data_IF_758502154332
#
_entry.id   IF_758502154332
#
_cell.length_a   1.000
_cell.length_b   1.000
_cell.length_c   1.000
_cell.angle_alpha   90.00
_cell.angle_beta   90.00
_cell.angle_gamma   90.00
#
_symmetry.space_group_name_H-M   'P 1'
#
loop_
_entity.id
_entity.type
_entity.pdbx_description
1 polymer ?
#
# COMPACT_ATOMS: atom_id res chain seq x y z
N UNK A 1 6.68 7.08 0.77
CA UNK A 1 5.05 6.59 0.44
C UNK A 1 3.66 6.90 1.60
N UNK A 2 4.06 6.84 2.52
CA UNK A 2 3.50 7.02 4.01
C UNK A 2 2.62 8.26 3.58
N UNK A 3 1.67 7.87 4.43
CA UNK A 3 0.49 9.27 3.98
C UNK A 3 0.16 9.63 2.69
N UNK A 4 0.32 8.34 1.68
CA UNK A 4 -0.38 8.38 0.36
C UNK A 4 -1.68 7.73 0.46
N UNK A 5 -2.66 8.37 -0.23
CA UNK A 5 -4.07 7.96 -0.35
C UNK A 5 -3.99 7.38 -1.59
N UNK A 6 -4.63 6.73 -2.32
CA UNK A 6 -4.45 5.71 -3.34
C UNK A 6 -6.50 5.32 -3.41
N UNK A 7 -7.31 5.92 -3.87
CA UNK A 7 -8.62 5.37 -3.72
C UNK A 7 -9.36 5.45 -2.50
N UNK A 8 -9.84 4.70 -1.94
CA UNK A 8 -10.16 4.31 -0.52
C UNK A 8 -8.98 3.50 0.50
N UNK A 9 -8.07 3.43 -0.27
CA UNK A 9 -6.62 2.96 0.39
C UNK A 9 -5.82 4.27 1.18
N UNK A 10 -5.49 4.14 2.12
CA UNK A 10 -4.32 4.92 2.73
C UNK A 10 -2.73 3.78 3.04
N UNK A 11 -2.04 5.11 2.51
CA UNK A 11 -0.51 4.56 2.93
C UNK A 11 -0.33 4.16 4.35
N UNK A 12 -0.16 3.30 5.37
CA UNK A 12 0.39 3.62 6.51
C UNK A 12 1.59 3.11 7.34
N UNK A 13 2.01 2.47 6.33
CA UNK A 13 3.56 1.86 6.45
C UNK A 13 3.90 0.99 5.48
N UNK A 14 5.67 0.93 5.85
CA UNK A 14 5.94 0.12 4.76
C UNK A 14 6.65 -0.99 5.45
N UNK A 15 6.72 -2.55 4.31
CA UNK A 15 7.34 -3.61 4.98
C UNK A 15 8.74 -4.14 4.27
N UNK A 16 9.18 -4.75 5.11
CA UNK A 16 10.42 -5.90 4.38
C UNK A 16 10.23 -6.52 2.84
N UNK A 17 9.19 -6.82 2.90
CA UNK A 17 8.88 -7.82 1.77
C UNK A 17 8.79 -7.13 0.40
N UNK A 18 9.29 -7.50 -0.44
CA UNK A 18 8.99 -7.50 -2.16
C UNK A 18 8.44 -8.92 -3.09
N UNK A 19 7.22 -7.98 -3.74
CA UNK A 19 6.73 -9.14 -5.16
C UNK A 19 7.68 -7.94 -6.42
N UNK A 20 8.16 -9.16 -7.02
CA UNK A 20 8.95 -8.53 -7.87
C UNK A 20 9.35 -7.43 -8.12
N UNK A 21 10.36 -7.53 -7.19
CA UNK A 21 10.96 -6.05 -7.38
C UNK A 21 10.16 -5.05 -6.59
N UNK A 22 8.69 -5.29 -6.30
CA UNK A 22 8.26 -4.21 -6.06
C UNK A 22 8.26 -3.98 -4.40
N UNK A 23 8.21 -3.28 -3.75
CA UNK A 23 8.26 -3.33 -2.02
C UNK A 23 6.65 -3.45 -1.68
N UNK A 24 6.48 -3.93 -1.28
CA UNK A 24 4.79 -4.01 -0.05
C UNK A 24 4.78 -2.91 0.53
N UNK A 25 3.62 -2.82 0.59
CA UNK A 25 3.21 -1.27 1.85
C UNK A 25 1.86 -1.95 2.56
N UNK A 26 1.76 -1.44 3.59
CA UNK A 26 0.58 -1.80 4.58
C UNK A 26 -0.71 -0.60 4.33
N UNK A 27 -1.60 -1.13 3.22
CA UNK A 27 -2.66 0.27 3.07
C UNK A 27 -3.94 -0.26 4.21
N UNK A 28 -4.29 0.90 4.33
CA UNK A 28 -5.91 0.79 5.35
C UNK A 28 -6.97 1.51 5.12
N UNK A 29 -7.88 0.71 4.51
CA UNK A 29 -8.80 1.46 4.00
C UNK A 29 -10.23 1.66 4.79
N UNK A 30 -10.91 2.49 3.98
CA UNK A 30 -11.43 3.32 5.05
C UNK A 30 -12.66 2.62 5.69
N UNK A 31 -13.30 1.61 5.56
CA UNK A 31 -13.91 0.80 6.27
C UNK A 31 -13.03 0.09 7.71
N UNK A 32 -11.88 0.31 8.13
CA UNK A 32 -10.93 -0.17 8.99
C UNK A 32 -9.53 -0.87 8.45
N UNK A 33 -10.22 -1.91 7.55
CA UNK A 33 -9.19 -3.47 7.14
C UNK A 33 -8.07 -2.67 6.83
N UNK A 34 -6.78 -3.29 7.08
CA UNK A 34 -5.49 -3.18 6.65
C UNK A 34 -5.24 -4.53 5.44
N UNK A 35 -4.50 -4.04 4.37
CA UNK A 35 -4.51 -4.90 3.51
C UNK A 35 -3.09 -4.82 2.88
N UNK A 36 -1.59 -5.34 2.38
CA UNK A 36 -0.96 -5.54 1.85
C UNK A 36 -0.89 -4.94 0.38
N UNK A 37 -0.36 -4.10 -0.33
CA UNK A 37 -0.67 -3.12 -1.42
C UNK A 37 1.06 -2.70 -2.37
N UNK A 38 1.59 -3.55 -2.98
CA UNK A 38 2.90 -3.37 -3.87
C UNK A 38 3.03 -2.27 -4.44
N UNK A 39 4.19 -1.54 -4.30
CA UNK A 39 4.46 0.16 -5.28
C UNK A 39 3.77 0.03 -6.53
N UNK A 40 4.02 -0.78 -7.23
CA UNK A 40 3.52 -0.78 -8.59
C UNK A 40 1.92 -0.76 -8.49
N UNK A 41 1.55 -1.31 -7.90
CA UNK A 41 -0.39 -1.29 -7.71
C UNK A 41 -0.86 -0.07 -7.21
N UNK A 42 0.16 0.54 -6.35
CA UNK A 42 0.03 2.08 -6.07
C UNK A 42 0.40 3.37 -6.98
N UNK A 43 0.82 2.79 -7.24
CA UNK A 43 1.24 3.78 -8.59
C UNK A 43 0.65 3.48 -10.13
N UNK A 44 0.02 2.53 -10.16
CA UNK A 44 -1.07 2.44 -11.24
C UNK A 44 -2.53 2.80 -10.67
N UNK A 45 -2.64 2.26 -9.64
CA UNK A 45 -3.69 2.77 -8.94
C UNK A 45 -4.31 4.00 -8.65
#
# INVERSE_FOLDING_TARGET
MIGMKVGFLEVIAETDKRVRRNKVWICKCICGNEVDVTGAALRAG
#
